data_IF_818092942939
#
_entry.id   IF_818092942939
#
_cell.length_a   1.000
_cell.length_b   1.000
_cell.length_c   1.000
_cell.angle_alpha   90.00
_cell.angle_beta   90.00
_cell.angle_gamma   90.00
#
_symmetry.space_group_name_H-M   'P 1'
#
loop_
_entity.id
_entity.type
_entity.pdbx_description
1 polymer ?
#
# COMPACT_ATOMS: atom_id res chain seq x y z
N UNK A 1 39.66 2.58 0.11
CA UNK A 1 38.96 1.57 0.67
C UNK A 1 39.15 0.36 1.24
N UNK A 2 39.29 0.13 1.88
CA UNK A 2 40.21 -1.28 2.56
C UNK A 2 38.82 -2.56 2.36
N UNK A 3 39.03 -3.49 2.58
CA UNK A 3 37.76 -4.01 2.47
C UNK A 3 37.60 -4.52 3.59
N UNK A 4 38.12 -4.21 5.02
CA UNK A 4 37.39 -4.44 6.36
C UNK A 4 36.52 -2.78 6.65
N UNK A 5 37.07 -1.41 5.36
CA UNK A 5 36.24 -0.50 6.14
C UNK A 5 34.85 -0.98 5.06
N UNK A 6 34.65 -1.79 4.27
CA UNK A 6 33.39 -2.14 3.81
C UNK A 6 32.68 -2.98 4.74
N UNK A 7 33.25 -3.62 5.24
CA UNK A 7 32.67 -4.65 5.92
C UNK A 7 32.56 -3.91 7.51
N UNK A 8 32.98 -3.21 8.06
CA UNK A 8 32.81 -2.10 8.69
C UNK A 8 31.78 -1.20 9.05
N UNK A 9 31.47 -0.55 7.44
CA UNK A 9 30.30 0.15 7.09
C UNK A 9 29.10 -0.84 6.71
N UNK A 10 29.29 -1.84 6.44
CA UNK A 10 27.78 -2.81 6.37
C UNK A 10 27.29 -3.26 7.99
N UNK A 11 28.12 -3.06 8.80
CA UNK A 11 28.08 -3.27 10.06
C UNK A 11 27.15 -1.89 10.41
N UNK A 12 26.94 -0.91 9.75
CA UNK A 12 26.50 0.38 9.93
C UNK A 12 24.94 0.03 10.02
N UNK A 13 24.62 0.05 11.48
CA UNK A 13 22.86 -0.07 11.47
C UNK A 13 21.80 0.52 10.20
N UNK A 14 22.41 2.05 9.95
CA UNK A 14 21.70 2.06 8.32
C UNK A 14 22.13 1.75 7.03
N UNK A 15 23.00 1.39 7.16
CA UNK A 15 24.21 0.44 5.62
C UNK A 15 23.00 -0.94 6.08
N UNK A 16 23.17 -1.30 6.70
CA UNK A 16 21.93 -2.38 6.81
C UNK A 16 20.50 -2.18 6.33
N UNK A 17 19.94 -1.34 7.14
CA UNK A 17 18.78 -1.21 6.64
C UNK A 17 18.15 -0.80 5.33
N UNK A 18 19.29 -0.03 4.60
CA UNK A 18 19.41 0.35 3.38
C UNK A 18 19.34 -0.69 2.01
N UNK A 19 20.27 -1.96 2.55
CA UNK A 19 20.35 -3.07 1.94
C UNK A 19 19.22 -3.66 1.75
N UNK A 20 18.52 -3.85 3.11
CA UNK A 20 17.39 -4.24 2.92
C UNK A 20 15.59 -3.85 2.66
N UNK A 21 16.01 -2.27 2.37
CA UNK A 21 15.15 -1.51 1.20
C UNK A 21 14.94 -2.01 -0.11
N UNK A 22 16.53 -2.06 -0.34
CA UNK A 22 16.92 -2.01 -2.25
C UNK A 22 16.95 -3.57 -1.96
N UNK A 23 17.43 -4.35 -1.00
CA UNK A 23 16.74 -5.79 -1.39
C UNK A 23 15.34 -6.29 -1.40
N UNK A 24 14.61 -5.33 -1.07
CA UNK A 24 12.95 -5.30 -1.02
C UNK A 24 12.68 -4.97 -2.46
N UNK A 25 12.85 -3.93 -2.65
CA UNK A 25 12.49 -3.08 -4.46
C UNK A 25 13.32 -4.33 -5.09
N UNK A 26 14.00 -4.64 -5.26
CA UNK A 26 14.95 -5.78 -6.44
C UNK A 26 13.83 -7.46 -6.06
N UNK A 27 13.71 -7.50 -5.10
CA UNK A 27 12.68 -8.73 -5.48
C UNK A 27 11.33 -8.59 -5.81
N UNK A 28 10.79 -7.36 -5.34
CA UNK A 28 9.20 -6.82 -5.92
C UNK A 28 9.59 -6.72 -7.77
N UNK A 29 10.69 -5.68 -8.26
CA UNK A 29 10.53 -5.81 -9.45
C UNK A 29 11.42 -7.04 -9.89
N UNK A 30 12.09 -8.04 -9.91
CA UNK A 30 12.47 -9.12 -9.78
C UNK A 30 11.16 -10.28 -10.28
N UNK A 31 9.89 -10.19 -9.25
CA UNK A 31 8.99 -11.12 -9.18
C UNK A 31 8.07 -10.37 -10.12
N UNK A 32 7.96 -9.11 -10.51
CA UNK A 32 7.32 -8.49 -10.94
C UNK A 32 7.51 -8.87 -12.94
N UNK A 33 8.67 -8.58 -12.62
CA UNK A 33 9.79 -8.72 -14.61
C UNK A 33 9.15 -10.48 -14.87
N UNK A 34 9.48 -11.28 -13.89
CA UNK A 34 9.56 -12.70 -13.73
C UNK A 34 7.97 -13.10 -13.67
N UNK A 35 7.24 -12.71 -13.50
CA UNK A 35 5.36 -13.23 -13.64
C UNK A 35 4.83 -12.38 -14.93
N UNK A 36 5.21 -11.22 -15.80
CA UNK A 36 5.20 -11.08 -17.13
C UNK A 36 5.76 -11.64 -17.98
N UNK A 37 7.15 -12.52 -17.86
CA UNK A 37 7.85 -13.13 -18.80
C UNK A 37 6.89 -14.73 -19.15
N UNK A 38 6.61 -14.87 -17.48
CA UNK A 38 6.00 -16.60 -17.63
C UNK A 38 4.76 -16.31 -18.24
N UNK A 39 3.64 -15.21 -17.73
CA UNK A 39 2.65 -15.05 -18.33
C UNK A 39 2.51 -14.98 -19.76
N UNK A 40 3.36 -14.47 -20.35
CA UNK A 40 4.04 -14.73 -22.36
C UNK A 40 4.06 -16.24 -22.24
N UNK A 41 4.31 -17.01 -21.80
CA UNK A 41 5.10 -18.39 -22.05
C UNK A 41 4.64 -19.68 -21.66
N UNK A 42 2.95 -19.47 -21.69
CA UNK A 42 1.99 -21.33 -20.70
C UNK A 42 2.58 -22.05 -20.69
N UNK A 43 3.18 -22.70 -21.89
CA UNK A 43 3.52 -24.06 -22.43
C UNK A 43 4.68 -24.53 -21.45
N UNK A 44 5.74 -23.98 -20.81
CA UNK A 44 7.11 -24.26 -20.22
C UNK A 44 6.54 -25.08 -19.20
N UNK A 45 7.79 -25.89 -18.76
CA UNK A 45 7.37 -26.84 -17.21
C UNK A 45 7.37 -25.64 -15.95
N UNK A 46 7.85 -24.11 -16.79
CA UNK A 46 8.30 -23.38 -15.58
C UNK A 46 6.77 -22.40 -15.97
N UNK A 47 6.42 -22.00 -16.57
CA UNK A 47 5.09 -21.88 -16.78
C UNK A 47 4.07 -22.70 -15.39
N UNK A 48 3.94 -24.09 -16.21
CA UNK A 48 3.04 -24.95 -15.13
C UNK A 48 3.19 -24.58 -13.46
N UNK A 49 4.83 -24.93 -13.19
CA UNK A 49 5.11 -24.47 -11.96
C UNK A 49 4.31 -23.27 -11.24
N UNK A 50 4.76 -22.00 -11.66
CA UNK A 50 4.11 -20.53 -11.32
C UNK A 50 2.54 -20.60 -11.20
N UNK A 51 1.98 -21.53 -12.28
CA UNK A 51 0.42 -21.61 -12.51
C UNK A 51 -0.05 -22.23 -10.75
N UNK A 52 0.34 -22.99 -10.19
CA UNK A 52 0.87 -23.20 -8.78
C UNK A 52 0.75 -22.47 -8.00
N UNK A 53 1.62 -21.51 -8.21
CA UNK A 53 1.80 -20.03 -7.44
C UNK A 53 0.60 -18.96 -7.76
N UNK A 54 -0.41 -19.27 -9.15
CA UNK A 54 -0.94 -17.94 -8.99
C UNK A 54 -2.40 -18.41 -8.44
N UNK A 55 -2.61 -20.16 -7.75
CA UNK A 55 -3.47 -19.88 -6.74
C UNK A 55 -3.74 -18.75 -6.05
N UNK A 56 -5.06 -18.37 -5.50
CA UNK A 56 -5.38 -17.31 -4.98
C UNK A 56 -4.55 -17.62 -3.31
N UNK A 57 -4.77 -18.65 -2.36
CA UNK A 57 -3.66 -18.86 -1.39
C UNK A 57 -2.29 -18.29 -1.67
N UNK A 58 -1.51 -19.03 -2.36
CA UNK A 58 -0.32 -18.91 -2.72
C UNK A 58 0.01 -16.91 -3.00
N UNK A 59 -0.66 -16.50 -3.67
CA UNK A 59 -0.27 -15.13 -3.99
C UNK A 59 -0.41 -14.48 -2.84
N UNK A 60 -1.72 -14.81 -1.95
CA UNK A 60 -2.15 -14.09 -0.71
C UNK A 60 -1.22 -14.13 0.22
N UNK A 61 -0.20 -15.45 0.20
CA UNK A 61 1.06 -16.12 1.39
C UNK A 61 1.81 -15.03 1.15
N UNK A 62 2.87 -15.32 -0.41
CA UNK A 62 3.63 -14.49 -0.98
C UNK A 62 3.51 -13.03 -0.99
N UNK A 63 2.13 -12.00 -0.88
CA UNK A 63 2.25 -11.09 -0.40
C UNK A 63 2.51 -10.49 0.45
N UNK A 64 1.67 -11.80 2.32
CA UNK A 64 2.20 -11.36 3.47
C UNK A 64 3.46 -11.96 3.58
N UNK A 65 4.50 -12.38 3.06
CA UNK A 65 5.73 -12.52 3.07
C UNK A 65 6.74 -11.33 2.95
N UNK A 66 6.10 -10.87 1.82
CA UNK A 66 6.58 -9.54 0.75
C UNK A 66 6.14 -8.41 2.05
N UNK A 67 4.95 -7.97 2.07
CA UNK A 67 4.49 -6.58 2.67
C UNK A 67 4.57 -6.77 4.37
N UNK A 68 4.93 -7.73 5.21
CA UNK A 68 4.55 -7.65 6.42
C UNK A 68 6.29 -8.90 7.05
N UNK A 69 5.97 -9.66 6.11
CA UNK A 69 7.19 -10.71 6.78
C UNK A 69 8.78 -9.93 6.83
N UNK A 70 8.89 -9.31 5.38
CA UNK A 70 10.26 -8.39 5.15
C UNK A 70 10.30 -7.19 6.63
N UNK A 71 9.61 -6.48 6.72
CA UNK A 71 9.35 -5.40 7.45
C UNK A 71 9.59 -6.36 9.39
N UNK A 72 8.88 -7.28 9.37
CA UNK A 72 9.12 -8.23 10.75
C UNK A 72 10.46 -8.97 10.77
N UNK A 73 11.17 -9.15 9.86
CA UNK A 73 12.26 -9.69 9.98
C UNK A 73 13.28 -8.52 9.83
N UNK A 74 13.41 -7.58 9.30
CA UNK A 74 14.07 -6.42 10.09
C UNK A 74 14.12 -5.59 11.08
N UNK A 75 12.57 -5.27 11.95
CA UNK A 75 12.33 -5.87 13.50
C UNK A 75 13.21 -6.74 14.26
N UNK A 76 12.81 -8.28 13.73
CA UNK A 76 13.38 -8.64 14.45
C UNK A 76 14.98 -8.90 14.45
N UNK A 77 15.70 -8.49 13.49
CA UNK A 77 16.98 -8.78 13.31
C UNK A 77 17.56 -7.02 13.99
N UNK A 78 16.61 -6.23 14.71
CA UNK A 78 16.81 -4.94 15.23
C UNK A 78 17.67 -3.77 14.38
N UNK A 79 17.52 -4.24 12.52
CA UNK A 79 17.84 -3.39 11.98
C UNK A 79 16.63 -1.80 12.28
N UNK A 80 15.58 -2.42 12.38
CA UNK A 80 14.67 -0.84 12.38
C UNK A 80 14.09 -1.48 13.59
N UNK A 81 13.66 0.07 14.67
CA UNK A 81 13.10 0.17 16.27
C UNK A 81 11.35 0.24 15.75
N UNK A 82 11.05 -0.54 16.60
CA UNK A 82 9.67 -0.31 16.36
C UNK A 82 8.75 1.00 16.50
N UNK A 83 9.61 1.91 17.57
CA UNK A 83 9.07 3.14 17.48
C UNK A 83 9.29 3.68 16.77
N UNK A 84 10.15 3.77 15.59
CA UNK A 84 10.31 4.48 14.44
C UNK A 84 9.37 4.07 13.56
N UNK A 85 8.81 3.16 13.67
CA UNK A 85 7.52 2.66 12.61
C UNK A 85 6.37 2.69 13.47
N UNK A 86 6.33 3.87 14.50
CA UNK A 86 4.94 4.02 15.36
C UNK A 86 4.28 2.96 15.58
N UNK A 87 4.99 2.10 16.01
CA UNK A 87 3.86 1.19 16.34
C UNK A 87 4.00 1.18 18.36
N UNK A 88 4.84 1.95 18.99
CA UNK A 88 5.00 1.76 20.35
C UNK A 88 5.26 3.39 20.41
N UNK A 89 5.36 3.68 22.15
CA UNK A 89 5.09 5.32 22.41
C UNK A 89 3.77 6.10 21.69
N UNK A 90 2.35 5.31 21.79
CA UNK A 90 1.56 6.08 21.05
C UNK A 90 1.10 7.35 21.87
N UNK A 91 0.89 8.57 21.69
CA UNK A 91 -0.12 9.46 22.55
C UNK A 91 -0.94 9.40 21.45
N UNK A 92 -1.77 8.97 22.01
CA UNK A 92 -3.45 8.72 21.40
C UNK A 92 -4.22 9.81 21.78
N UNK A 93 -4.14 10.72 22.29
CA UNK A 93 -4.61 12.05 22.64
C UNK A 93 -4.67 13.12 21.51
N UNK A 94 -3.26 13.33 21.44
CA UNK A 94 -2.72 14.17 20.36
C UNK A 94 -2.39 13.26 18.86
N UNK A 95 -2.46 11.89 18.85
CA UNK A 95 -2.65 11.42 17.69
C UNK A 95 -4.12 11.45 17.46
N UNK A 96 -5.24 11.16 18.34
CA UNK A 96 -6.97 11.66 17.67
C UNK A 96 -6.90 13.49 17.75
N UNK A 97 -6.51 13.72 18.09
CA UNK A 97 -7.02 15.31 18.10
C UNK A 97 -6.14 15.69 17.00
N UNK A 98 -5.48 15.08 15.55
CA UNK A 98 -4.45 15.36 14.42
C UNK A 98 -5.00 14.61 13.68
N UNK A 99 -5.31 13.28 13.77
CA UNK A 99 -6.24 12.34 12.82
C UNK A 99 -7.47 12.21 12.39
N UNK A 100 -8.26 12.61 13.57
CA UNK A 100 -9.52 12.73 13.55
C UNK A 100 -9.97 13.81 12.40
N UNK A 101 -9.42 15.14 12.58
CA UNK A 101 -9.55 16.42 11.65
C UNK A 101 -9.13 16.47 10.50
N UNK A 102 -7.61 15.70 10.19
CA UNK A 102 -7.41 15.52 8.90
C UNK A 102 -8.22 14.34 8.14
N UNK A 103 -8.57 13.18 8.87
CA UNK A 103 -9.14 12.06 8.37
C UNK A 103 -10.47 12.47 8.19
N UNK A 104 -11.52 12.77 8.49
CA UNK A 104 -12.38 13.41 8.25
C UNK A 104 -12.23 14.97 7.05
N UNK A 105 -11.67 15.45 7.03
CA UNK A 105 -11.16 16.49 5.85
C UNK A 105 -10.90 15.66 4.76
N UNK A 106 -10.16 14.92 5.05
CA UNK A 106 -9.83 13.80 3.77
C UNK A 106 -10.86 13.02 3.01
N UNK A 107 -11.72 12.80 4.16
CA UNK A 107 -12.75 12.19 3.84
C UNK A 107 -13.94 12.77 2.78
N UNK A 108 -14.15 13.82 3.51
CA UNK A 108 -15.26 14.37 3.01
C UNK A 108 -14.64 14.75 1.30
N UNK A 109 -13.25 15.55 1.47
CA UNK A 109 -12.45 15.71 -0.09
C UNK A 109 -12.62 14.55 -1.09
N UNK A 110 -12.70 13.31 -0.63
CA UNK A 110 -12.60 12.33 -1.46
C UNK A 110 -14.00 12.02 -1.96
N UNK A 111 -14.64 11.95 -1.12
CA UNK A 111 -16.00 11.82 -1.08
C UNK A 111 -16.89 12.70 -2.39
N UNK A 112 -16.18 14.12 -2.16
CA UNK A 112 -16.55 15.51 -3.22
C UNK A 112 -16.03 14.64 -4.45
N UNK A 113 -14.70 14.58 -4.53
CA UNK A 113 -14.09 14.40 -5.80
C UNK A 113 -14.59 13.24 -6.30
N UNK A 114 -15.28 11.78 -5.37
CA UNK A 114 -15.74 10.95 -6.16
C UNK A 114 -17.42 10.80 -6.70
N UNK A 115 -17.92 11.93 -6.43
CA UNK A 115 -19.38 12.25 -6.62
C UNK A 115 -19.14 13.00 -7.59
N UNK A 116 -18.38 14.17 -7.60
CA UNK A 116 -17.96 14.78 -8.91
C UNK A 116 -17.61 13.89 -9.98
N UNK A 117 -16.54 13.30 -9.99
CA UNK A 117 -16.42 12.34 -11.09
C UNK A 117 -17.49 11.00 -11.40
N UNK A 118 -18.40 10.54 -10.54
CA UNK A 118 -18.81 9.61 -11.15
C UNK A 118 -20.09 10.23 -11.63
N UNK A 119 -20.36 11.92 -11.62
CA UNK A 119 -21.35 12.72 -12.19
C UNK A 119 -21.06 13.30 -13.55
N UNK A 120 -19.99 13.48 -13.47
CA UNK A 120 -19.17 13.85 -14.65
C UNK A 120 -18.74 12.37 -15.96
N UNK A 121 -18.54 11.68 -15.22
CA UNK A 121 -17.89 10.59 -16.04
C UNK A 121 -18.63 8.97 -15.21
N UNK A 122 -19.74 8.60 -15.48
CA UNK A 122 -20.41 7.27 -14.40
C UNK A 122 -19.80 5.97 -14.86
N UNK A 123 -18.99 5.93 -16.50
CA UNK A 123 -18.01 4.60 -16.66
C UNK A 123 -16.79 4.90 -15.78
N UNK A 124 -16.33 5.89 -14.71
CA UNK A 124 -15.65 6.17 -13.65
C UNK A 124 -15.52 5.03 -12.95
N UNK A 125 -16.52 4.53 -12.15
CA UNK A 125 -16.94 3.36 -11.33
C UNK A 125 -16.40 2.39 -11.87
N UNK A 126 -15.92 2.24 -13.14
CA UNK A 126 -15.57 1.13 -13.64
C UNK A 126 -13.90 0.88 -13.20
N UNK A 127 -13.52 1.76 -12.28
CA UNK A 127 -11.98 1.98 -11.82
C UNK A 127 -12.20 1.07 -10.68
N UNK A 128 -13.55 1.39 -9.63
CA UNK A 128 -13.12 1.04 -8.51
C UNK A 128 -14.47 -0.37 -8.86
N UNK A 129 -14.58 -0.86 -9.88
CA UNK A 129 -15.74 -2.07 -9.72
C UNK A 129 -15.39 -2.96 -8.91
N UNK A 130 -14.14 -3.39 -9.75
CA UNK A 130 -13.85 -4.76 -8.89
C UNK A 130 -13.59 -4.94 -7.63
N UNK A 131 -13.04 -3.46 -7.04
CA UNK A 131 -12.98 -3.16 -5.74
C UNK A 131 -14.32 -3.54 -4.65
N UNK A 132 -15.14 -2.65 -5.18
CA UNK A 132 -16.37 -2.42 -4.47
C UNK A 132 -17.67 -3.69 -4.78
N UNK A 133 -17.15 -4.32 -5.87
CA UNK A 133 -18.08 -5.55 -5.80
C UNK A 133 -17.14 -6.66 -4.73
N UNK A 134 -16.05 -7.21 -4.51
CA UNK A 134 -15.17 -7.78 -3.59
C UNK A 134 -16.22 -6.57 -2.09
N UNK A 135 -15.73 -5.90 -1.81
CA UNK A 135 -16.65 -5.17 -0.68
C UNK A 135 -17.67 -5.48 -0.59
N UNK A 136 -18.48 -5.66 -1.45
CA UNK A 136 -20.05 -5.78 -1.24
C UNK A 136 -20.73 -7.33 -0.96
N UNK A 137 -19.51 -8.35 -1.26
CA UNK A 137 -19.65 -9.81 -0.77
C UNK A 137 -19.34 -9.93 0.73
N UNK A 138 -20.06 -11.20 1.45
CA UNK A 138 -20.09 -11.45 2.69
C UNK A 138 -18.49 -11.43 3.50
N UNK A 139 -17.90 -10.65 4.19
CA UNK A 139 -16.71 -10.26 4.88
C UNK A 139 -15.52 -9.51 3.79
N UNK A 140 -16.54 -9.13 2.89
CA UNK A 140 -15.56 -8.02 1.73
C UNK A 140 -14.41 -7.29 2.25
N UNK A 141 -15.34 -6.13 3.22
CA UNK A 141 -14.15 -5.93 4.57
C UNK A 141 -12.82 -5.84 4.77
N UNK A 142 -12.61 -7.44 4.86
CA UNK A 142 -11.31 -7.95 5.28
C UNK A 142 -10.24 -7.86 4.67
N UNK A 143 -10.94 -7.91 3.11
CA UNK A 143 -9.81 -7.64 2.13
C UNK A 143 -9.03 -6.41 1.53
N UNK A 144 -10.22 -5.19 2.23
CA UNK A 144 -9.50 -3.61 2.62
C UNK A 144 -8.70 -3.75 3.37
N UNK A 145 -9.18 -4.66 4.88
CA UNK A 145 -8.71 -4.21 6.38
C UNK A 145 -6.77 -5.10 5.71
N UNK A 146 -6.68 -6.06 5.14
CA UNK A 146 -5.59 -7.12 4.84
C UNK A 146 -4.80 -6.13 3.91
N UNK A 147 -5.42 -5.71 2.55
CA UNK A 147 -4.78 -4.57 1.74
C UNK A 147 -3.95 -3.16 2.31
N UNK A 148 -4.38 -2.63 3.07
CA UNK A 148 -4.14 -1.41 4.12
C UNK A 148 -3.33 -1.94 4.95
N UNK A 149 -3.28 -3.03 5.47
CA UNK A 149 -2.25 -3.33 6.54
C UNK A 149 -0.92 -3.46 5.90
N UNK A 150 -0.88 -4.38 5.06
CA UNK A 150 0.45 -4.15 3.56
C UNK A 150 0.52 -2.92 3.12
N UNK A 151 0.12 -2.25 2.97
CA UNK A 151 0.71 -0.92 2.10
C UNK A 151 1.28 -0.37 3.25
N UNK A 152 0.40 0.22 4.78
CA UNK A 152 1.07 0.43 6.11
C UNK A 152 2.18 0.11 6.40
N UNK A 153 2.29 -1.12 6.82
CA UNK A 153 3.41 -2.13 6.94
C UNK A 153 4.65 -2.09 6.17
N UNK A 154 4.52 -2.03 5.10
CA UNK A 154 6.08 -1.76 3.80
C UNK A 154 6.08 -0.31 3.51
N UNK A 155 4.73 0.61 4.10
CA UNK A 155 5.65 1.80 3.24
C UNK A 155 6.34 2.62 4.78
N UNK A 156 5.94 2.27 5.93
CA UNK A 156 6.11 2.47 7.28
C UNK A 156 7.96 1.74 7.09
N UNK A 157 8.13 1.05 6.89
CA UNK A 157 9.83 0.24 6.83
C UNK A 157 9.90 0.68 5.80
N UNK A 158 9.90 1.94 4.75
CA UNK A 158 10.45 2.29 3.86
C UNK A 158 10.77 3.54 4.60
N UNK A 159 10.09 3.85 4.84
CA UNK A 159 9.79 5.41 5.78
C UNK A 159 10.96 5.19 6.99
N UNK A 160 11.09 4.45 7.48
CA UNK A 160 11.78 4.12 8.96
C UNK A 160 13.63 3.96 8.38
N UNK A 161 13.69 3.36 7.78
CA UNK A 161 15.06 3.24 7.01
C UNK A 161 15.57 4.86 6.46
N UNK A 162 14.66 5.78 6.00
CA UNK A 162 14.97 7.23 5.77
C UNK A 162 15.01 7.94 6.63
N UNK A 163 14.27 7.38 7.84
CA UNK A 163 14.44 8.41 8.87
C UNK A 163 15.67 7.94 9.65
N UNK A 164 15.71 6.62 9.81
CA UNK A 164 17.65 6.04 10.48
C UNK A 164 18.20 6.84 10.10
N UNK A 165 18.63 6.88 8.18
CA UNK A 165 19.60 7.56 7.85
C UNK A 165 19.93 9.25 7.83
N UNK A 166 18.45 10.23 7.90
CA UNK A 166 18.13 11.28 8.16
C UNK A 166 18.38 12.07 9.44
N UNK A 167 18.11 11.14 10.44
CA UNK A 167 17.57 11.52 11.33
C UNK A 167 16.34 12.52 11.42
N UNK A 168 15.59 12.70 10.35
CA UNK A 168 14.70 13.80 9.96
C UNK A 168 12.93 12.75 9.61
N UNK A 169 11.77 13.17 10.57
CA UNK A 169 10.68 12.08 10.39
C UNK A 169 9.87 12.68 8.74
N UNK A 170 10.20 14.16 8.20
CA UNK A 170 9.96 14.86 6.87
C UNK A 170 10.52 13.87 6.01
N UNK A 171 11.82 14.09 5.87
CA UNK A 171 12.05 13.34 4.86
C UNK A 171 11.89 11.58 5.00
N UNK A 172 12.29 10.91 6.21
CA UNK A 172 11.51 9.82 6.39
C UNK A 172 10.36 9.28 5.53
N UNK A 173 9.26 10.06 5.83
CA UNK A 173 8.28 10.17 5.60
C UNK A 173 7.55 10.38 4.04
N UNK A 174 8.28 11.10 3.63
CA UNK A 174 7.87 11.82 2.05
C UNK A 174 9.01 10.98 0.95
N UNK A 175 10.23 10.44 1.34
CA UNK A 175 11.27 9.39 0.86
C UNK A 175 10.69 8.02 0.47
N UNK A 176 10.18 7.88 1.77
CA UNK A 176 9.47 6.36 2.05
C UNK A 176 8.38 5.95 1.05
N UNK A 177 7.19 7.23 0.71
CA UNK A 177 6.00 7.51 -0.19
C UNK A 177 6.47 7.49 -1.35
N UNK A 178 7.83 8.26 -1.88
CA UNK A 178 8.35 8.58 -3.51
C UNK A 178 9.00 7.01 -3.55
N UNK A 179 9.47 6.17 -2.63
CA UNK A 179 9.82 4.77 -3.22
C UNK A 179 8.29 4.08 -3.42
N UNK A 180 7.59 3.93 -2.33
CA UNK A 180 6.41 3.07 -2.90
C UNK A 180 5.92 3.12 -3.91
N UNK A 181 6.05 5.02 -4.08
CA UNK A 181 5.27 5.42 -5.20
C UNK A 181 6.46 4.95 -6.86
N UNK A 182 7.71 4.71 -7.08
CA UNK A 182 8.36 4.59 -7.66
C UNK A 182 8.14 2.70 -7.82
N UNK A 183 8.29 2.44 -6.82
CA UNK A 183 7.69 0.80 -7.13
C UNK A 183 6.68 0.55 -7.65
N UNK A 184 5.75 0.89 -7.57
CA UNK A 184 4.21 1.30 -8.25
C UNK A 184 4.16 1.42 -9.31
N UNK A 185 5.39 2.34 -9.77
CA UNK A 185 4.96 3.11 -11.50
C UNK A 185 6.53 1.92 -12.11
N UNK A 186 7.17 1.35 -11.64
CA UNK A 186 8.08 0.59 -12.44
C UNK A 186 7.54 -0.83 -12.11
N UNK A 187 5.97 -1.20 -11.86
CA UNK A 187 5.93 -2.42 -11.74
C UNK A 187 4.92 -2.80 -13.27
N UNK A 188 6.15 -3.85 -14.37
CA UNK A 188 5.94 -4.04 -15.59
C UNK A 188 4.14 -4.91 -15.99
N UNK A 189 4.00 -5.28 -14.74
CA UNK A 189 2.86 -6.12 -15.00
C UNK A 189 2.09 -5.43 -15.47
N UNK A 190 1.00 -5.30 -16.67
CA UNK A 190 0.67 -4.79 -17.41
C UNK A 190 -1.00 -3.70 -16.43
N UNK A 191 -0.48 -2.28 -16.43
CA UNK A 191 -1.44 -1.39 -16.04
C UNK A 191 -2.89 -1.58 -16.79
N UNK A 192 -3.24 -2.60 -17.31
CA UNK A 192 -4.68 -3.05 -17.85
C UNK A 192 -5.44 -3.73 -16.85
N UNK A 193 -4.48 -4.10 -15.68
CA UNK A 193 -5.47 -4.41 -14.30
C UNK A 193 -6.10 -2.82 -13.62
N UNK A 194 -5.27 -1.87 -13.80
CA UNK A 194 -4.98 -0.51 -12.92
C UNK A 194 -5.18 0.63 -13.97
N UNK A 195 -6.29 0.44 -14.21
CA UNK A 195 -6.58 2.33 -15.25
C UNK A 195 -5.90 3.27 -14.61
N UNK A 196 -5.79 4.31 -15.44
CA UNK A 196 -4.86 5.74 -15.21
C UNK A 196 -5.67 6.11 -13.66
N UNK A 197 -7.17 6.25 -13.35
CA UNK A 197 -8.03 6.97 -12.49
C UNK A 197 -7.34 5.41 -11.30
N UNK A 198 -7.27 4.11 -11.13
CA UNK A 198 -7.15 3.59 -9.90
C UNK A 198 -5.66 3.74 -9.70
N UNK A 199 -4.59 4.10 -10.21
CA UNK A 199 -3.19 4.46 -10.14
C UNK A 199 -3.43 5.86 -9.03
N UNK A 200 -4.29 6.84 -9.57
CA UNK A 200 -4.13 7.93 -8.91
C UNK A 200 -5.08 8.19 -8.00
N UNK A 201 -6.07 7.38 -7.32
CA UNK A 201 -6.84 6.98 -6.33
C UNK A 201 -5.45 6.68 -5.31
N UNK A 202 -5.14 5.85 -5.71
CA UNK A 202 -3.83 5.08 -4.79
C UNK A 202 -3.47 5.93 -4.25
N UNK A 203 -2.43 6.86 -5.10
CA UNK A 203 -1.06 7.36 -4.87
C UNK A 203 -1.96 8.90 -3.79
N UNK A 204 -3.00 9.20 -4.32
CA UNK A 204 -4.00 10.43 -3.34
C UNK A 204 -3.64 9.74 -2.16
N UNK A 205 -4.48 8.30 -1.70
CA UNK A 205 -4.74 8.20 -0.82
C UNK A 205 -3.28 7.63 0.15
N UNK A 206 -2.22 6.90 -0.81
CA UNK A 206 -1.03 7.35 -0.13
C UNK A 206 -0.33 8.45 0.55
N UNK A 207 -0.60 9.74 -0.48
CA UNK A 207 -0.73 11.30 -0.20
C UNK A 207 -1.16 11.45 1.31
N UNK A 208 -2.29 10.94 1.62
CA UNK A 208 -3.48 11.76 2.36
C UNK A 208 -2.81 10.89 3.74
N UNK A 209 -2.65 9.57 3.49
CA UNK A 209 -2.28 8.84 4.89
C UNK A 209 -0.96 8.99 5.59
N UNK A 210 0.35 9.56 4.37
CA UNK A 210 1.94 10.28 4.73
C UNK A 210 1.53 11.07 5.34
N UNK A 211 0.59 12.43 5.52
CA UNK A 211 0.28 13.93 5.82
C UNK A 211 -0.57 12.97 7.16
N UNK A 212 -1.52 12.55 7.36
CA UNK A 212 -1.76 11.88 8.65
C UNK A 212 -1.31 10.85 9.64
N UNK A 213 -0.14 10.71 8.75
CA UNK A 213 0.90 9.97 9.91
C UNK A 213 2.15 10.70 10.22
N UNK A 214 2.70 11.96 9.51
CA UNK A 214 3.51 13.10 9.45
C UNK A 214 2.89 13.56 11.13
N UNK A 215 1.85 13.85 11.08
CA UNK A 215 1.37 14.59 12.52
C UNK A 215 1.49 13.72 13.42
N UNK A 216 0.70 12.63 13.07
CA UNK A 216 0.25 11.78 14.54
C UNK A 216 1.38 10.35 15.08
N UNK A 217 2.29 10.44 14.00
CA UNK A 217 3.13 9.60 14.68
C UNK A 217 2.58 7.60 14.81
N UNK A 218 1.55 7.90 14.56
CA UNK A 218 1.06 7.04 15.18
C UNK A 218 0.33 5.82 13.70
N UNK A 219 1.19 4.76 13.47
CA UNK A 219 0.41 3.58 12.63
C UNK A 219 -0.61 3.05 12.37
N UNK A 220 -0.93 2.65 13.91
CA UNK A 220 -2.64 2.32 13.80
C UNK A 220 -3.25 2.76 14.09
N UNK A 221 -3.43 4.02 13.74
CA UNK A 221 -4.48 5.38 13.71
C UNK A 221 -4.56 5.69 12.16
N UNK A 222 -3.18 5.54 11.49
CA UNK A 222 -3.30 6.06 10.16
C UNK A 222 -3.72 4.45 9.72
N UNK A 223 -3.80 3.44 9.84
CA UNK A 223 -4.22 2.29 9.38
C UNK A 223 -5.80 2.65 9.17
N UNK A 224 -6.14 2.71 10.90
CA UNK A 224 -7.37 2.67 10.74
C UNK A 224 -8.34 3.79 9.92
N UNK A 225 -7.52 4.97 9.79
CA UNK A 225 -8.39 6.28 9.04
C UNK A 225 -8.22 6.19 7.63
N UNK A 226 -7.04 5.09 7.00
CA UNK A 226 -6.82 4.94 5.85
C UNK A 226 -8.07 3.77 5.35
N UNK A 227 -8.39 2.67 6.28
CA UNK A 227 -9.64 1.66 6.11
C UNK A 227 -10.77 2.35 5.87
N UNK A 228 -11.29 3.45 6.88
CA UNK A 228 -12.79 4.15 6.77
C UNK A 228 -12.28 5.20 5.96
N UNK A 229 -11.73 5.50 5.12
CA UNK A 229 -11.54 6.44 3.98
C UNK A 229 -11.97 5.52 2.88
N UNK A 230 -10.85 4.44 2.74
CA UNK A 230 -11.20 3.59 1.57
C UNK A 230 -12.78 2.68 2.20
N UNK A 231 -13.04 2.09 2.73
CA UNK A 231 -14.88 1.57 3.07
C UNK A 231 -15.66 2.07 2.92
N UNK A 232 -15.13 3.70 3.10
CA UNK A 232 -16.59 5.09 2.84
C UNK A 232 -16.66 5.49 1.06
N UNK A 233 -15.36 5.08 0.26
CA UNK A 233 -15.62 5.61 -0.85
C UNK A 233 -16.00 4.09 -1.19
N UNK A 234 -15.58 3.08 -1.70
CA UNK A 234 -15.95 1.45 -1.86
C UNK A 234 -17.55 1.74 -1.83
N UNK A 235 -17.88 1.77 -0.32
CA UNK A 235 -19.59 2.11 0.00
C UNK A 235 -20.41 3.01 -1.12
N UNK A 236 -20.12 4.55 -0.82
CA UNK A 236 -20.17 5.35 -1.58
C UNK A 236 -20.74 4.92 -3.36
N UNK A 237 -19.34 4.55 -4.25
CA UNK A 237 -19.18 4.18 -5.12
C UNK A 237 -20.42 2.62 -5.48
N UNK A 238 -20.24 1.91 -4.31
CA UNK A 238 -20.97 0.35 -4.35
C UNK A 238 -23.27 0.65 -4.82
N UNK A 239 -23.19 1.82 -3.64
CA UNK A 239 -24.12 2.79 -3.30
C UNK A 239 -25.12 3.02 -4.87
N UNK A 240 -24.03 4.15 -5.73
CA UNK A 240 -24.20 4.93 -6.99
C UNK A 240 -24.50 3.45 -8.01
N UNK A 241 -23.53 2.36 -8.13
CA UNK A 241 -23.96 1.35 -8.76
C UNK A 241 -24.69 0.45 -8.85
N UNK A 242 -25.46 0.17 -7.94
CA UNK A 242 -26.87 -0.26 -7.30
C UNK A 242 -28.13 0.38 -8.11
N UNK A 243 -27.69 1.63 -7.50
CA UNK A 243 -28.98 2.82 -8.11
C UNK A 243 -29.00 2.46 -9.33
N UNK A 244 -28.37 2.86 -10.22
CA UNK A 244 -27.50 2.60 -12.00
C UNK A 244 -28.48 1.58 -12.12
N UNK A 245 -28.25 0.25 -11.67
CA UNK A 245 -28.59 -1.02 -12.26
C UNK A 245 -30.20 -1.29 -11.79
N UNK A 246 -30.86 -0.46 -11.03
CA UNK A 246 -32.11 -0.58 -10.43
C UNK A 246 -33.28 0.12 -11.57
N UNK A 247 -32.27 0.86 -12.33
CA UNK A 247 -33.07 2.02 -12.89
C UNK A 247 -33.27 1.03 -14.68
N UNK A 248 -32.29 0.24 -14.66
CA UNK A 248 -32.19 -0.52 -16.02
C UNK A 248 -33.05 -1.74 -15.78
N UNK A 249 -33.54 -2.50 -15.15
CA UNK A 249 -34.13 -3.38 -14.73
C UNK A 249 -35.71 -3.38 -14.51
N UNK A 250 -36.28 -2.03 -14.72
CA UNK A 250 -37.47 -1.80 -15.07
C UNK A 250 -38.25 -1.76 -16.19
N UNK A 251 -37.32 -1.55 -17.10
CA UNK A 251 -38.12 -1.57 -18.78
C UNK A 251 -37.86 -2.85 -19.37
#
# INVERSE_FOLDING_TARGET
>A
MTWEEILAALLDQPAQALVWVLGSLALYLGWARLSVRVARRPADRLGRLIAILDRPWAVETGRSLYYVGIPYLALLQGVINPQVLGLTRLDWFVGLGYGLPLGAGALILCALVWQRVLEARPSAAALLMNDATRFAQPWGWSYSLVGVVYLQAHWAFYRAVFRLLSGDLYLGTFVGLGLVTLETTLDPRPAAHLGRGDRLWRLNLALVTAVIYFFTQNLWLTTAVHLTIEMAILGLVSFRLQASRGLRGEE
#
